data_IF_540429963070
#
_entry.id   IF_540429963070
#
_cell.length_a   1.000
_cell.length_b   1.000
_cell.length_c   1.000
_cell.angle_alpha   90.00
_cell.angle_beta   90.00
_cell.angle_gamma   90.00
#
_symmetry.space_group_name_H-M   'P 1'
#
loop_
_entity.id
_entity.type
_entity.pdbx_description
1 polymer ?
#
# COMPACT_ATOMS: atom_id res chain seq x y z
N UNK A 1 -13.47 72.50 16.19
CA UNK A 1 -13.68 72.26 14.28
C UNK A 1 -13.16 70.96 13.93
N UNK A 2 -14.29 70.12 13.01
CA UNK A 2 -13.94 69.20 12.01
C UNK A 2 -13.65 67.98 12.94
N UNK A 3 -14.46 67.06 12.45
CA UNK A 3 -13.84 65.46 12.53
C UNK A 3 -13.12 64.92 11.67
N UNK A 4 -12.62 63.65 11.85
CA UNK A 4 -11.94 63.02 10.94
C UNK A 4 -12.16 61.53 11.31
N UNK A 5 -13.59 60.79 10.86
CA UNK A 5 -13.34 59.16 10.86
C UNK A 5 -12.47 58.48 10.09
N UNK A 6 -11.52 57.76 10.66
CA UNK A 6 -10.83 57.13 9.77
C UNK A 6 -11.04 55.94 10.00
N UNK A 7 -12.04 55.22 8.95
CA UNK A 7 -12.41 53.66 9.16
C UNK A 7 -11.09 52.93 8.47
N UNK A 8 -10.97 52.31 9.21
CA UNK A 8 -9.92 51.29 9.26
C UNK A 8 -10.59 49.62 8.82
N UNK A 9 -10.88 49.41 7.44
CA UNK A 9 -11.27 48.38 6.87
C UNK A 9 -9.92 47.40 7.20
N UNK A 10 -10.66 46.48 8.29
CA UNK A 10 -9.87 45.07 8.69
C UNK A 10 -9.75 44.23 7.80
N UNK A 11 -8.99 43.89 7.05
CA UNK A 11 -8.53 42.65 5.95
C UNK A 11 -8.16 41.52 6.14
N UNK A 12 -9.39 40.02 6.56
CA UNK A 12 -8.60 39.02 7.34
C UNK A 12 -8.08 38.94 6.23
N UNK A 13 -6.49 38.73 5.83
CA UNK A 13 -6.19 37.71 5.11
C UNK A 13 -5.98 36.05 6.07
N UNK A 14 -7.26 35.24 5.51
CA UNK A 14 -7.03 33.96 5.53
C UNK A 14 -5.25 33.21 5.27
N UNK A 15 -4.93 33.05 5.93
CA UNK A 15 -3.10 31.82 5.01
C UNK A 15 -3.53 30.87 5.55
N UNK A 16 -4.54 30.51 4.63
CA UNK A 16 -4.39 28.98 4.30
C UNK A 16 -3.47 28.20 4.29
N UNK A 17 -3.01 27.67 5.66
CA UNK A 17 -1.63 26.56 5.23
C UNK A 17 -2.12 24.94 4.51
N UNK A 18 -1.34 25.56 3.03
CA UNK A 18 -1.39 24.22 2.18
C UNK A 18 -0.39 23.45 2.80
N UNK A 19 -1.19 22.30 3.80
CA UNK A 19 0.29 21.57 3.43
C UNK A 19 0.79 20.81 2.56
N UNK A 20 2.14 20.69 2.20
CA UNK A 20 2.68 19.66 1.12
C UNK A 20 2.35 18.47 1.12
N UNK A 21 1.14 18.39 0.43
CA UNK A 21 0.95 16.77 -0.09
C UNK A 21 2.57 15.87 -0.63
N UNK A 22 2.88 15.35 0.97
CA UNK A 22 4.06 14.21 0.38
C UNK A 22 3.48 13.24 0.21
N UNK A 23 4.15 12.13 -0.43
CA UNK A 23 3.94 10.72 -0.51
C UNK A 23 4.42 9.99 0.91
N UNK A 24 3.45 8.97 1.54
CA UNK A 24 3.59 7.96 2.58
C UNK A 24 4.73 6.91 2.68
N UNK A 25 5.79 6.68 3.34
CA UNK A 25 5.93 5.16 3.81
C UNK A 25 4.81 4.76 3.87
N UNK A 26 4.93 3.36 3.44
CA UNK A 26 4.06 2.27 3.61
C UNK A 26 4.72 1.10 4.42
N UNK A 27 4.25 0.89 5.36
CA UNK A 27 4.66 -0.08 6.30
C UNK A 27 4.13 -1.45 5.12
N UNK A 28 4.82 -2.30 4.86
CA UNK A 28 4.54 -3.56 3.63
C UNK A 28 4.77 -4.44 4.50
N UNK A 29 3.77 -5.82 4.67
CA UNK A 29 3.84 -6.68 5.27
C UNK A 29 4.36 -7.56 4.37
N UNK A 30 5.67 -8.03 6.20
CA UNK A 30 6.86 -8.81 5.95
C UNK A 30 5.98 -10.43 6.05
N UNK A 31 6.04 -11.52 4.95
CA UNK A 31 5.24 -12.77 5.02
C UNK A 31 6.49 -13.78 5.51
N UNK A 32 5.86 -14.31 6.09
CA UNK A 32 6.92 -15.57 7.34
C UNK A 32 6.49 -17.28 7.10
N UNK A 33 5.13 -17.45 7.68
CA UNK A 33 4.75 -18.63 7.52
C UNK A 33 3.57 -18.71 6.64
N UNK A 34 3.45 -20.06 6.64
CA UNK A 34 1.97 -20.67 5.86
C UNK A 34 1.38 -21.93 6.20
N UNK A 35 0.11 -21.82 6.39
CA UNK A 35 -0.72 -23.38 6.73
C UNK A 35 -1.42 -23.60 5.16
N UNK A 36 -1.68 -24.83 5.07
CA UNK A 36 -2.08 -25.11 3.68
C UNK A 36 -3.01 -26.38 3.74
N UNK A 37 -3.11 -26.95 4.92
CA UNK A 37 -4.55 -27.83 5.68
C UNK A 37 -5.60 -28.14 4.91
N UNK A 38 -5.96 -26.58 4.80
CA UNK A 38 -7.67 -26.23 5.05
C UNK A 38 -8.30 -25.09 3.47
N UNK A 39 -7.26 -25.39 2.58
CA UNK A 39 -6.92 -24.13 1.64
C UNK A 39 -5.60 -23.86 1.72
N UNK A 40 -5.36 -22.12 2.16
CA UNK A 40 -4.10 -21.37 2.40
C UNK A 40 -4.28 -20.11 3.00
N UNK A 41 -3.32 -20.00 4.17
CA UNK A 41 -3.66 -19.59 5.06
C UNK A 41 -1.45 -18.77 5.64
N UNK A 42 -1.57 -17.20 5.00
CA UNK A 42 -0.69 -16.79 5.50
C UNK A 42 -0.46 -16.05 6.41
N UNK A 43 1.07 -16.03 7.32
CA UNK A 43 1.00 -14.83 8.30
C UNK A 43 2.28 -13.61 8.25
N UNK A 44 2.31 -13.14 8.52
CA UNK A 44 2.96 -12.39 8.36
C UNK A 44 2.71 -10.56 9.24
N UNK A 45 3.68 -9.57 9.15
CA UNK A 45 3.65 -8.82 10.15
C UNK A 45 3.89 -7.53 9.47
N UNK A 46 3.10 -6.52 9.74
CA UNK A 46 3.21 -4.97 9.48
C UNK A 46 4.00 -4.16 10.60
N UNK A 47 5.16 -3.99 10.35
CA UNK A 47 6.23 -3.09 11.28
C UNK A 47 6.09 -1.38 11.30
N UNK A 48 5.14 -0.31 12.06
CA UNK A 48 5.23 0.17 11.54
C UNK A 48 6.50 1.19 12.80
N UNK A 49 6.40 2.42 12.99
CA UNK A 49 7.35 3.05 14.00
C UNK A 49 6.63 3.16 15.39
N UNK A 50 5.75 2.49 16.04
CA UNK A 50 5.44 2.42 16.63
C UNK A 50 4.62 1.07 17.56
N UNK A 51 4.22 -0.05 16.39
CA UNK A 51 3.97 -0.84 16.97
C UNK A 51 4.00 -1.68 15.48
N UNK A 52 3.71 -3.39 16.06
CA UNK A 52 3.85 -4.33 15.26
C UNK A 52 2.40 -4.77 14.77
N UNK A 53 2.00 -5.00 14.12
CA UNK A 53 0.20 -5.61 13.35
C UNK A 53 1.06 -6.58 12.92
N UNK A 54 0.24 -8.03 13.18
CA UNK A 54 0.16 -8.96 12.77
C UNK A 54 -1.12 -9.30 11.85
N UNK A 55 -0.36 -9.87 10.44
CA UNK A 55 -1.21 -9.97 9.47
C UNK A 55 -1.70 -11.53 8.98
N UNK A 56 -2.87 -11.77 8.99
CA UNK A 56 -3.17 -13.18 8.38
C UNK A 56 -3.82 -13.07 6.80
N UNK A 57 -3.38 -13.27 6.51
CA UNK A 57 -4.53 -13.70 4.81
C UNK A 57 -4.88 -14.79 4.88
N UNK A 58 -6.28 -15.66 3.85
CA UNK A 58 -6.86 -16.68 4.19
C UNK A 58 -7.09 -16.75 2.95
N UNK A 59 -7.05 -17.55 2.48
CA UNK A 59 -7.85 -18.09 1.27
C UNK A 59 -8.17 -19.80 0.78
N UNK A 60 -9.46 -19.68 1.32
CA UNK A 60 -10.00 -21.50 1.61
C UNK A 60 -9.69 -22.45 0.22
N UNK A 61 -9.17 -21.44 -0.98
CA UNK A 61 -9.40 -21.94 -2.93
C UNK A 61 -7.63 -22.06 -2.85
N UNK A 62 -7.02 -22.11 -1.99
CA UNK A 62 -5.63 -22.01 -2.09
C UNK A 62 -4.69 -21.05 -3.23
N UNK A 63 -3.86 -21.04 -3.19
CA UNK A 63 -2.80 -20.23 -3.90
C UNK A 63 -1.81 -20.92 -4.93
N UNK A 64 -1.70 -20.24 -6.04
CA UNK A 64 -0.83 -20.88 -7.34
C UNK A 64 0.27 -21.29 -6.78
N UNK A 65 1.19 -20.53 -5.56
CA UNK A 65 2.56 -19.94 -5.37
C UNK A 65 2.79 -19.07 -4.07
N UNK A 66 3.80 -19.64 -3.19
CA UNK A 66 3.81 -18.93 -1.90
C UNK A 66 5.19 -18.56 -1.73
N UNK A 67 5.93 -17.38 -1.86
CA UNK A 67 7.38 -16.88 -1.78
C UNK A 67 7.47 -16.16 -0.30
N UNK A 68 7.49 -16.57 1.08
CA UNK A 68 7.88 -15.76 2.52
C UNK A 68 9.10 -15.05 2.08
N UNK A 69 9.89 -15.66 1.70
CA UNK A 69 11.41 -15.34 1.62
C UNK A 69 12.67 -15.66 0.80
N UNK A 70 12.95 -14.40 0.45
CA UNK A 70 14.35 -14.99 -0.68
C UNK A 70 13.51 -15.23 -2.22
N UNK A 71 14.18 -15.70 -3.57
CA UNK A 71 13.60 -16.26 -4.16
C UNK A 71 13.71 -14.54 -5.19
N UNK A 72 13.01 -14.69 -6.60
CA UNK A 72 13.57 -13.76 -7.46
C UNK A 72 12.30 -12.38 -6.67
N UNK A 73 13.09 -11.31 -7.00
CA UNK A 73 12.13 -10.22 -6.66
C UNK A 73 11.56 -9.29 -7.88
N UNK A 74 10.31 -9.64 -7.47
CA UNK A 74 9.23 -8.66 -8.47
C UNK A 74 8.90 -7.65 -8.40
N UNK A 75 9.25 -6.96 -7.51
CA UNK A 75 9.05 -5.91 -6.85
C UNK A 75 9.83 -4.36 -7.51
N UNK A 76 10.67 -5.29 -8.76
CA UNK A 76 11.76 -4.31 -9.42
C UNK A 76 10.98 -3.20 -10.50
N UNK A 77 11.45 -2.24 -10.46
CA UNK A 77 11.58 -1.49 -12.16
C UNK A 77 11.61 -2.26 -13.31
N UNK A 78 10.19 -1.84 -12.85
CA UNK A 78 9.55 -2.63 -14.56
C UNK A 78 10.01 -2.66 -16.33
N UNK A 79 11.07 -2.22 -16.03
CA UNK A 79 12.27 -2.32 -17.32
C UNK A 79 13.20 -3.25 -16.86
N UNK A 80 12.84 -4.82 -16.96
CA UNK A 80 14.28 -6.03 -16.93
C UNK A 80 14.13 -5.98 -16.02
N UNK A 81 14.42 -7.40 -15.54
CA UNK A 81 14.63 -8.22 -14.41
C UNK A 81 16.46 -7.49 -13.75
N UNK A 82 16.55 -6.66 -13.50
CA UNK A 82 17.45 -5.64 -12.98
C UNK A 82 17.11 -5.71 -11.62
N UNK A 83 18.18 -6.48 -10.76
CA UNK A 83 18.10 -6.23 -9.42
C UNK A 83 18.45 -5.19 -8.42
N UNK A 84 17.96 -4.08 -8.90
CA UNK A 84 18.05 -2.55 -8.74
C UNK A 84 16.51 -2.01 -8.53
N UNK A 85 16.04 -1.59 -6.97
CA UNK A 85 14.98 -0.92 -6.68
C UNK A 85 15.29 0.77 -6.95
N UNK A 86 14.95 1.52 -7.74
CA UNK A 86 14.46 2.90 -7.99
C UNK A 86 13.08 3.27 -7.52
N UNK A 87 12.98 3.90 -6.61
CA UNK A 87 12.07 4.12 -6.18
C UNK A 87 11.61 5.71 -6.89
N UNK A 88 12.44 6.66 -7.65
CA UNK A 88 11.91 7.25 -8.68
C UNK A 88 11.59 7.27 -9.98
N UNK A 89 11.42 5.83 -10.75
CA UNK A 89 11.29 5.39 -11.31
C UNK A 89 10.13 3.71 -11.73
N UNK A 90 9.96 3.83 -10.00
CA UNK A 90 9.33 2.48 -9.68
C UNK A 90 7.54 2.77 -10.19
N UNK A 91 7.04 1.64 -10.66
CA UNK A 91 5.32 1.46 -10.91
C UNK A 91 4.36 1.77 -9.73
N UNK A 92 5.28 1.39 -8.50
CA UNK A 92 5.05 0.82 -7.25
C UNK A 92 4.97 2.53 -6.02
N UNK A 93 5.40 2.95 -6.81
CA UNK A 93 5.54 4.43 -6.33
C UNK A 93 5.13 5.86 -6.90
N UNK A 94 4.29 6.48 -6.41
CA UNK A 94 3.37 8.05 -6.63
C UNK A 94 3.56 9.43 -6.06
N UNK A 95 2.61 10.05 -6.00
CA UNK A 95 2.10 10.82 -5.15
C UNK A 95 1.64 10.51 -3.97
N UNK A 96 1.28 9.79 -3.69
CA UNK A 96 0.93 9.10 -2.71
C UNK A 96 1.62 7.78 -1.85
N UNK A 97 2.57 7.27 -2.71
CA UNK A 97 3.15 6.19 -1.96
C UNK A 97 4.74 6.85 -2.33
N UNK A 98 5.82 6.54 -1.49
CA UNK A 98 6.82 7.02 -1.21
C UNK A 98 8.24 5.55 -1.50
N UNK A 99 7.84 4.75 -1.10
CA UNK A 99 8.10 3.65 -1.65
C UNK A 99 8.05 2.11 -2.51
N UNK A 100 8.89 1.47 -2.52
CA UNK A 100 8.30 -0.13 -3.28
C UNK A 100 8.32 -0.99 -2.14
N UNK A 101 7.54 -1.71 -2.62
CA UNK A 101 6.98 -3.07 -1.38
C UNK A 101 8.23 -3.96 -1.16
N UNK A 102 8.40 -4.07 0.60
CA UNK A 102 9.73 -4.52 0.59
C UNK A 102 9.48 -5.84 0.45
N UNK A 103 11.49 -6.61 1.02
CA UNK A 103 11.49 -8.07 0.47
C UNK A 103 11.56 -8.56 -0.43
N UNK A 104 11.23 -10.16 -0.79
CA UNK A 104 10.77 -10.92 -2.27
C UNK A 104 9.71 -11.74 -2.09
N UNK A 105 8.78 -10.92 -1.20
CA UNK A 105 7.41 -12.18 -0.53
C UNK A 105 6.41 -11.79 -1.85
N UNK A 106 6.12 -13.00 -2.23
CA UNK A 106 4.59 -13.12 -3.45
C UNK A 106 3.74 -14.07 -2.83
N UNK A 107 2.23 -13.35 -2.86
CA UNK A 107 1.22 -14.33 -2.55
C UNK A 107 0.81 -14.57 -3.80
N UNK A 108 0.81 -15.37 -5.00
CA UNK A 108 0.54 -15.82 -6.54
C UNK A 108 -0.97 -16.14 -6.09
N UNK A 109 -2.09 -15.37 -6.39
CA UNK A 109 -3.57 -16.07 -6.29
C UNK A 109 -3.98 -16.58 -7.39
N UNK A 110 -4.87 -17.63 -7.54
CA UNK A 110 -4.81 -18.57 -8.39
C UNK A 110 -6.25 -18.85 -8.97
N UNK A 111 -7.44 -19.11 -8.11
CA UNK A 111 -8.52 -18.72 -8.30
C UNK A 111 -9.26 -17.58 -7.96
N UNK A 112 -10.42 -16.84 -8.60
CA UNK A 112 -11.55 -15.89 -8.44
C UNK A 112 -12.22 -17.18 -7.06
N UNK A 113 -12.22 -15.47 -5.91
CA UNK A 113 -13.43 -15.82 -4.66
C UNK A 113 -12.55 -15.50 -3.88
N UNK A 114 -13.33 -15.40 -2.56
CA UNK A 114 -12.74 -14.67 -1.54
C UNK A 114 -11.78 -14.63 -0.87
N UNK A 115 -10.75 -13.52 -0.83
CA UNK A 115 -9.88 -13.39 -0.31
C UNK A 115 -9.56 -12.41 1.32
N UNK A 116 -9.44 -12.72 2.26
CA UNK A 116 -9.21 -12.42 3.92
C UNK A 116 -8.06 -12.10 3.89
N UNK A 117 -8.14 -10.67 4.48
CA UNK A 117 -7.03 -10.10 5.03
C UNK A 117 -7.19 -9.82 6.77
N UNK A 118 -7.20 -9.78 7.49
CA UNK A 118 -7.56 -10.34 9.09
C UNK A 118 -5.88 -9.18 10.08
N UNK A 119 -6.02 -8.03 9.94
CA UNK A 119 -4.88 -7.27 11.29
C UNK A 119 -5.34 -7.24 12.83
N UNK A 120 -4.29 -7.45 13.56
CA UNK A 120 -4.37 -7.52 14.74
C UNK A 120 -5.21 -6.59 15.38
N UNK A 121 -4.90 -5.24 14.35
CA UNK A 121 -5.07 -3.90 14.81
C UNK A 121 -6.33 -2.86 13.67
N UNK A 122 -7.08 -2.29 14.14
CA UNK A 122 -7.25 -1.43 12.90
C UNK A 122 -6.45 -1.04 12.19
N UNK A 123 -6.81 -0.97 10.92
CA UNK A 123 -6.03 -0.49 10.09
C UNK A 123 -6.90 0.53 9.19
N UNK A 124 -6.26 1.87 8.66
CA UNK A 124 -6.93 2.63 8.13
C UNK A 124 -6.58 2.89 6.40
N UNK A 125 -7.24 3.21 5.41
CA UNK A 125 -6.48 3.25 4.14
C UNK A 125 -5.73 1.89 3.27
N UNK A 126 -5.74 0.82 3.30
CA UNK A 126 -4.86 -0.29 3.33
C UNK A 126 -4.07 0.42 1.82
N UNK A 127 -3.40 -0.08 1.37
CA UNK A 127 -2.45 -0.24 -0.17
C UNK A 127 -2.27 -1.52 -0.13
N UNK A 128 -2.77 -1.82 -1.35
CA UNK A 128 -2.17 -3.32 -2.51
C UNK A 128 -1.55 -3.14 -3.44
N UNK A 129 -0.28 -3.80 -3.25
CA UNK A 129 0.74 -3.80 -5.02
C UNK A 129 0.60 -5.07 -5.49
N UNK A 130 -0.11 -4.88 -6.75
CA UNK A 130 0.19 -6.59 -7.54
C UNK A 130 1.10 -6.66 -8.62
N UNK A 131 1.77 -7.52 -8.44
CA UNK A 131 2.66 -7.69 -9.68
C UNK A 131 2.10 -7.53 -11.06
N UNK A 132 1.16 -8.35 -11.08
CA UNK A 132 0.37 -9.21 -12.20
C UNK A 132 -0.95 -9.18 -12.18
N UNK A 133 -1.63 -8.63 -12.43
CA UNK A 133 -3.09 -9.34 -12.89
C UNK A 133 -3.67 -10.33 -13.82
N UNK A 134 -2.14 -10.94 -14.35
CA UNK A 134 -2.47 -11.95 -15.35
C UNK A 134 -3.75 -11.86 -16.57
N UNK A 135 -4.28 -10.50 -16.90
CA UNK A 135 -5.40 -11.00 -17.47
C UNK A 135 -7.06 -10.85 -16.44
N UNK A 136 -6.75 -11.00 -15.22
CA UNK A 136 -7.83 -10.43 -14.42
C UNK A 136 -8.28 -8.86 -14.18
N UNK A 137 -8.89 -8.70 -13.43
CA UNK A 137 -9.10 -7.51 -12.94
C UNK A 137 -9.59 -7.03 -11.50
N UNK A 138 -9.28 -5.87 -10.58
CA UNK A 138 -9.99 -6.06 -9.42
C UNK A 138 -11.30 -5.72 -8.56
N UNK A 139 -11.77 -6.59 -7.64
CA UNK A 139 -12.96 -6.61 -7.34
C UNK A 139 -12.62 -6.72 -5.45
N UNK A 140 -13.30 -5.38 -5.27
CA UNK A 140 -13.30 -4.66 -3.94
C UNK A 140 -14.56 -4.81 -3.44
N UNK A 141 -15.39 -5.26 -1.96
CA UNK A 141 -16.67 -4.44 -2.26
C UNK A 141 -16.79 -3.09 -1.01
N UNK A 142 -15.36 -2.33 -1.72
CA UNK A 142 -15.40 -0.67 -1.33
C UNK A 142 -14.83 0.04 -2.11
N UNK A 143 -14.81 1.18 -2.38
CA UNK A 143 -14.35 2.26 -3.64
C UNK A 143 -12.92 2.01 -2.88
N UNK A 144 -11.99 2.02 -4.30
CA UNK A 144 -10.73 2.10 -4.17
C UNK A 144 -9.98 3.18 -5.26
N UNK A 145 -9.03 3.52 -5.52
CA UNK A 145 -8.17 4.26 -5.87
C UNK A 145 -6.91 3.94 -6.51
N UNK A 146 -6.87 4.03 -7.83
CA UNK A 146 -5.29 3.69 -8.50
C UNK A 146 -4.64 4.33 -7.98
N UNK A 147 -3.70 4.07 -7.15
CA UNK A 147 -2.41 5.36 -7.09
C UNK A 147 -1.28 5.38 -7.81
N UNK A 148 -1.37 4.09 -8.64
CA UNK A 148 0.06 3.99 -9.43
C UNK A 148 -0.26 2.70 -10.40
N UNK A 149 0.41 2.88 -11.81
CA UNK A 149 0.31 1.45 -12.61
C UNK A 149 1.56 1.92 -13.74
N UNK A 150 2.20 0.61 -14.02
CA UNK A 150 3.39 0.44 -14.92
C UNK A 150 2.93 -0.15 -16.25
#
# INVERSE_FOLDING_TARGET
MKKVFLSLLFMVILLGVSTSAHAVLIDWTDWTTSDSTNGFTAYGTMTTATTTVSVTYNNPLGVGFYQPTGGIDYWTDGAKYSAFRNPAISPYTSTFVDNIPTGTDIIALNKAGLQTLTFSEAIANPVFAFVSLNGNGYGFDQDFEILSVG
#
